data_IF_268478340072
#
_entry.id   IF_268478340072
#
_cell.length_a   1.000
_cell.length_b   1.000
_cell.length_c   1.000
_cell.angle_alpha   90.00
_cell.angle_beta   90.00
_cell.angle_gamma   90.00
#
_symmetry.space_group_name_H-M   'P 1'
#
loop_
_entity.id
_entity.type
_entity.pdbx_description
1 polymer ?
#
# COMPACT_ATOMS: atom_id res chain seq x y z
N UNK A 1 26.71 -22.60 6.49
CA UNK A 1 26.16 -22.14 4.87
C UNK A 1 24.87 -22.48 4.38
N UNK A 2 24.46 -21.45 4.71
CA UNK A 2 22.99 -21.87 4.13
C UNK A 2 22.58 -20.94 2.94
N UNK A 3 21.79 -21.86 1.88
CA UNK A 3 21.70 -21.72 0.72
C UNK A 3 20.58 -20.39 0.01
N UNK A 4 21.41 -19.13 -0.40
CA UNK A 4 21.02 -18.09 -0.65
C UNK A 4 19.81 -18.57 -1.82
N UNK A 5 18.61 -18.31 -1.92
CA UNK A 5 17.43 -18.38 -2.33
C UNK A 5 17.54 -18.20 -3.85
N UNK A 6 16.98 -19.02 -5.01
CA UNK A 6 17.25 -18.38 -6.43
C UNK A 6 16.54 -17.21 -6.81
N UNK A 7 15.90 -16.44 -6.23
CA UNK A 7 14.95 -15.50 -6.42
C UNK A 7 16.21 -14.25 -6.13
N UNK A 8 16.60 -14.12 -5.26
CA UNK A 8 17.47 -12.79 -4.66
C UNK A 8 18.84 -12.57 -5.82
N UNK A 9 18.81 -13.88 -6.88
CA UNK A 9 20.00 -14.02 -7.91
C UNK A 9 19.43 -13.06 -8.78
N UNK A 10 18.33 -13.11 -9.37
CA UNK A 10 18.26 -12.98 -10.60
C UNK A 10 17.78 -11.32 -10.97
N UNK A 11 17.81 -10.88 -9.94
CA UNK A 11 17.52 -9.16 -9.38
C UNK A 11 18.73 -8.56 -9.26
N UNK A 12 19.48 -9.18 -8.90
CA UNK A 12 21.24 -8.62 -8.69
C UNK A 12 21.93 -8.69 -10.32
N UNK A 13 21.55 -10.03 -10.76
CA UNK A 13 22.10 -10.42 -12.18
C UNK A 13 21.62 -8.73 -13.32
N UNK A 14 20.47 -8.76 -13.24
CA UNK A 14 19.85 -7.49 -13.65
C UNK A 14 20.49 -6.21 -13.59
N UNK A 15 20.78 -5.64 -12.66
CA UNK A 15 21.60 -4.56 -12.13
C UNK A 15 22.85 -4.58 -12.76
N UNK A 16 23.73 -5.47 -12.12
CA UNK A 16 24.78 -6.34 -13.17
C UNK A 16 24.95 -5.71 -14.40
N UNK A 17 23.87 -6.54 -14.99
CA UNK A 17 24.11 -6.51 -16.38
C UNK A 17 23.91 -4.78 -16.83
N UNK A 18 23.00 -4.02 -16.41
CA UNK A 18 22.51 -2.57 -16.58
C UNK A 18 23.73 -2.07 -16.52
N UNK A 19 24.98 -2.60 -15.46
CA UNK A 19 26.02 -1.82 -15.30
C UNK A 19 27.07 -1.80 -16.11
N UNK A 20 27.45 -3.31 -16.33
CA UNK A 20 28.54 -3.53 -17.50
C UNK A 20 27.52 -3.37 -19.37
N UNK A 21 26.64 -2.91 -19.53
CA UNK A 21 26.24 -2.51 -20.36
C UNK A 21 26.34 -0.91 -21.18
N UNK A 22 25.98 -0.10 -19.93
CA UNK A 22 26.41 1.24 -19.79
C UNK A 22 28.04 1.39 -20.38
N UNK A 23 29.12 0.44 -20.18
CA UNK A 23 30.57 0.73 -20.16
C UNK A 23 30.90 -0.23 -21.66
N UNK A 24 29.80 -0.48 -22.39
CA UNK A 24 30.12 -1.16 -23.81
C UNK A 24 29.98 -0.46 -25.13
N UNK A 25 28.68 0.43 -24.77
CA UNK A 25 28.25 1.47 -25.82
C UNK A 25 28.90 2.65 -25.96
N UNK A 26 29.68 2.92 -24.88
CA UNK A 26 30.63 4.97 -24.79
C UNK A 26 32.21 4.31 -25.70
N UNK A 27 32.58 3.88 -26.80
CA UNK A 27 33.35 4.33 -28.03
C UNK A 27 33.71 5.44 -28.07
N UNK A 28 34.25 6.61 -27.51
CA UNK A 28 34.75 7.82 -28.43
C UNK A 28 35.20 7.96 -29.64
N UNK A 29 34.73 8.01 -31.19
CA UNK A 29 35.06 7.94 -31.99
C UNK A 29 36.33 9.12 -31.55
N UNK A 30 37.37 8.62 -31.83
CA UNK A 30 38.59 9.63 -31.93
C UNK A 30 39.15 9.65 -33.29
N UNK A 31 38.99 11.35 -33.77
CA UNK A 31 39.51 11.49 -34.53
C UNK A 31 40.99 12.15 -34.71
N UNK A 32 41.47 10.95 -35.81
CA UNK A 32 43.06 11.22 -35.46
C UNK A 32 43.60 12.70 -36.18
N UNK A 33 44.43 13.34 -35.98
CA UNK A 33 45.27 14.12 -36.36
C UNK A 33 44.96 15.72 -37.12
N UNK A 34 45.32 16.61 -36.89
CA UNK A 34 46.08 17.80 -37.43
C UNK A 34 47.38 17.83 -36.56
N UNK A 35 48.63 18.09 -36.48
CA UNK A 35 49.35 18.51 -35.46
C UNK A 35 50.34 19.37 -35.91
N UNK A 36 49.90 20.99 -36.09
CA UNK A 36 50.09 22.16 -35.62
C UNK A 36 50.08 22.61 -34.76
N UNK A 37 50.04 23.88 -33.15
CA UNK A 37 50.01 24.66 -33.03
C UNK A 37 49.09 25.27 -32.12
N UNK A 38 49.55 25.76 -30.89
CA UNK A 38 48.76 26.78 -29.94
C UNK A 38 47.97 25.98 -28.44
N UNK A 39 48.78 25.48 -27.85
CA UNK A 39 49.31 26.44 -26.36
C UNK A 39 47.81 26.64 -25.56
N UNK A 40 47.86 26.24 -24.41
CA UNK A 40 47.33 26.96 -23.29
C UNK A 40 45.41 27.07 -23.35
N UNK A 41 44.70 26.93 -22.19
CA UNK A 41 43.31 27.00 -21.56
C UNK A 41 42.14 26.02 -22.68
N UNK A 42 42.11 25.55 -21.57
CA UNK A 42 40.62 25.39 -21.27
C UNK A 42 40.47 23.94 -20.02
N UNK A 43 41.38 24.05 -18.91
CA UNK A 43 40.40 23.61 -17.66
C UNK A 43 39.20 23.87 -16.78
N UNK A 44 38.61 24.93 -16.98
CA UNK A 44 37.17 25.34 -17.07
C UNK A 44 36.24 24.38 -17.90
N UNK A 45 36.40 24.09 -18.76
CA UNK A 45 35.30 23.37 -20.05
C UNK A 45 35.34 21.87 -19.32
N UNK A 46 36.43 21.08 -18.79
CA UNK A 46 36.56 20.34 -18.68
C UNK A 46 36.32 19.50 -17.16
N UNK A 47 36.19 20.85 -16.40
CA UNK A 47 35.28 20.56 -14.95
C UNK A 47 33.95 20.63 -15.16
N UNK A 48 33.76 21.73 -15.90
CA UNK A 48 32.43 21.68 -16.05
C UNK A 48 31.64 20.62 -16.45
N UNK A 49 32.32 19.65 -17.37
CA UNK A 49 31.73 18.56 -17.96
C UNK A 49 31.41 17.35 -17.12
N UNK A 50 31.95 17.24 -16.12
CA UNK A 50 31.95 16.56 -14.89
C UNK A 50 30.56 16.45 -14.08
N UNK A 51 30.10 17.74 -13.83
CA UNK A 51 28.80 18.23 -13.31
C UNK A 51 28.00 18.12 -13.91
N UNK A 52 27.98 18.40 -15.42
CA UNK A 52 27.20 18.06 -15.98
C UNK A 52 26.58 16.61 -16.51
N UNK A 53 27.31 15.67 -15.85
CA UNK A 53 26.84 14.30 -16.49
C UNK A 53 26.35 13.28 -15.16
N UNK A 54 26.61 13.79 -14.44
CA UNK A 54 25.82 13.05 -12.91
C UNK A 54 24.43 13.75 -12.38
N UNK A 55 24.51 15.33 -13.51
CA UNK A 55 23.17 16.33 -13.60
C UNK A 55 22.16 15.88 -15.11
N UNK A 56 22.57 15.01 -15.86
CA UNK A 56 21.09 14.72 -16.86
C UNK A 56 20.69 13.21 -16.23
N UNK A 57 19.62 13.68 -15.21
CA UNK A 57 18.39 13.32 -15.32
C UNK A 57 18.25 12.04 -15.06
N UNK A 58 18.01 11.15 -13.98
CA UNK A 58 17.38 10.26 -13.95
C UNK A 58 15.88 10.55 -14.56
N UNK A 59 15.49 9.72 -15.49
CA UNK A 59 13.96 9.66 -15.67
C UNK A 59 12.66 9.78 -14.67
N UNK A 60 11.49 10.75 -14.43
CA UNK A 60 10.56 10.78 -13.72
C UNK A 60 10.48 9.55 -12.82
N UNK A 61 10.56 8.35 -13.92
CA UNK A 61 10.21 7.13 -13.11
C UNK A 61 11.46 6.38 -12.28
N UNK A 62 12.88 6.79 -12.82
CA UNK A 62 13.41 6.41 -11.92
C UNK A 62 13.58 6.69 -11.07
N UNK A 63 13.51 8.10 -10.81
CA UNK A 63 13.82 8.97 -9.46
C UNK A 63 12.44 8.17 -8.52
N UNK A 64 11.33 8.01 -9.25
CA UNK A 64 10.35 7.35 -8.32
C UNK A 64 10.70 6.24 -7.60
N UNK A 65 10.93 5.22 -8.45
CA UNK A 65 11.41 3.86 -8.57
C UNK A 65 12.67 3.97 -7.07
N UNK A 66 13.83 4.45 -7.36
CA UNK A 66 14.73 5.03 -6.45
C UNK A 66 14.11 5.34 -5.10
N UNK A 67 13.24 6.29 -4.99
CA UNK A 67 12.44 6.65 -4.01
C UNK A 67 11.67 5.53 -3.28
N UNK A 68 10.57 4.85 -3.66
CA UNK A 68 10.19 3.77 -3.91
C UNK A 68 11.10 2.65 -3.00
N UNK A 69 11.95 2.32 -3.38
CA UNK A 69 13.04 1.42 -3.12
C UNK A 69 13.72 1.51 -1.87
N UNK A 70 13.94 3.32 -1.65
CA UNK A 70 14.84 3.81 -0.43
C UNK A 70 13.55 3.38 0.64
N UNK A 71 12.16 3.86 0.14
CA UNK A 71 11.41 4.04 1.24
C UNK A 71 11.00 2.24 1.93
N UNK A 72 11.25 1.33 0.99
CA UNK A 72 10.65 0.09 0.95
C UNK A 72 11.18 -0.55 1.89
N UNK A 73 12.85 -0.35 2.19
CA UNK A 73 14.03 -1.10 2.50
C UNK A 73 13.49 -0.38 4.36
N UNK A 74 12.97 0.31 4.87
CA UNK A 74 12.69 0.89 5.79
C UNK A 74 11.73 0.23 6.56
N UNK A 75 10.68 -0.48 6.13
CA UNK A 75 9.52 -1.91 5.92
C UNK A 75 9.76 -3.14 6.12
N UNK A 76 9.51 -3.91 7.12
CA UNK A 76 9.39 -5.29 6.99
C UNK A 76 8.88 -5.76 5.49
N UNK A 77 9.10 -6.67 5.34
CA UNK A 77 8.42 -7.27 3.71
C UNK A 77 7.24 -7.11 3.60
N UNK A 78 6.16 -7.84 4.30
CA UNK A 78 5.08 -7.38 4.07
C UNK A 78 4.58 -6.38 4.23
N UNK A 79 5.05 -5.77 4.28
CA UNK A 79 4.37 -3.77 4.09
C UNK A 79 5.00 -3.05 2.78
N UNK A 80 5.80 -3.91 2.25
CA UNK A 80 6.55 -3.29 1.03
C UNK A 80 5.47 -2.90 -0.32
N UNK A 81 4.40 -4.23 -0.55
CA UNK A 81 3.64 -3.98 -1.04
C UNK A 81 2.60 -2.90 -1.17
N UNK A 82 2.03 -3.29 0.12
CA UNK A 82 1.43 -2.28 0.83
C UNK A 82 1.82 -0.88 0.50
N UNK A 83 3.10 -0.21 0.46
CA UNK A 83 3.78 0.98 0.55
C UNK A 83 3.31 1.26 -1.04
N UNK A 84 3.68 0.46 -1.93
CA UNK A 84 3.69 0.81 -3.23
C UNK A 84 2.64 1.14 -4.06
N UNK A 85 1.09 0.03 -3.39
CA UNK A 85 -0.31 0.38 -3.84
C UNK A 85 -0.97 1.84 -3.29
N UNK A 86 0.26 1.95 -1.77
CA UNK A 86 -0.08 3.41 -1.73
C UNK A 86 0.00 4.57 -2.33
N UNK A 87 1.62 4.51 -3.02
CA UNK A 87 2.30 5.62 -3.80
C UNK A 87 1.76 5.54 -5.18
N UNK A 88 0.87 4.18 -6.02
CA UNK A 88 1.11 4.00 -7.29
C UNK A 88 -0.57 4.24 -7.36
N UNK A 89 -1.58 5.28 -7.82
CA UNK A 89 -2.37 5.29 -7.81
C UNK A 89 -2.76 4.00 -9.10
N UNK A 90 -2.51 4.45 -10.07
CA UNK A 90 -2.42 2.90 -11.37
C UNK A 90 -2.45 1.77 -10.90
N UNK A 91 -0.88 1.69 -10.26
CA UNK A 91 -1.28 -0.13 -9.31
C UNK A 91 -2.62 -0.44 -8.28
N UNK A 92 -2.40 0.87 -7.71
CA UNK A 92 -4.01 0.60 -6.55
C UNK A 92 -5.39 0.49 -6.95
N UNK A 93 -5.40 1.13 -8.69
CA UNK A 93 -6.94 0.61 -9.42
C UNK A 93 -6.82 -0.58 -10.17
N UNK A 94 -5.49 -0.51 -10.06
CA UNK A 94 -5.66 -2.31 -11.17
C UNK A 94 -5.42 -3.24 -10.11
N UNK A 95 -5.27 -3.35 -8.86
CA UNK A 95 -5.35 -4.40 -7.58
C UNK A 95 -6.92 -4.25 -7.11
N UNK A 96 -7.40 -3.39 -6.77
CA UNK A 96 -8.32 -3.25 -6.93
C UNK A 96 -9.67 -3.66 -7.90
N UNK A 97 -9.37 -3.25 -9.30
CA UNK A 97 -10.02 -4.14 -10.43
C UNK A 97 -9.97 -5.21 -10.14
N UNK A 98 -8.82 -5.87 -10.13
CA UNK A 98 -8.39 -7.32 -9.89
C UNK A 98 -8.74 -7.84 -8.74
N UNK A 99 -9.46 -7.59 -8.03
CA UNK A 99 -9.71 -7.68 -6.23
C UNK A 99 -11.53 -7.82 -7.00
N UNK A 100 -11.92 -6.98 -7.84
CA UNK A 100 -13.65 -7.53 -8.23
C UNK A 100 -14.54 -5.93 -7.90
N UNK A 101 -13.16 -5.43 -7.20
CA UNK A 101 -13.99 -3.85 -6.07
C UNK A 101 -15.15 -3.00 -7.48
N UNK A 102 -16.10 -2.41 -6.79
CA UNK A 102 -16.67 -1.85 -7.75
C UNK A 102 -16.34 -0.34 -8.34
N UNK A 103 -16.65 -0.22 -9.49
CA UNK A 103 -15.69 0.71 -9.83
C UNK A 103 -15.89 1.83 -9.47
N UNK A 104 -17.46 2.51 -8.58
CA UNK A 104 -17.54 3.65 -8.00
C UNK A 104 -16.76 4.00 -6.69
N UNK A 105 -16.18 2.96 -6.43
CA UNK A 105 -15.16 2.46 -4.83
C UNK A 105 -13.97 2.79 -5.75
N UNK A 106 -13.55 2.69 -6.51
CA UNK A 106 -11.87 2.42 -7.45
C UNK A 106 -12.01 4.29 -7.76
N UNK A 107 -13.10 4.51 -8.27
CA UNK A 107 -13.25 5.96 -8.93
C UNK A 107 -12.64 6.91 -7.57
N UNK A 108 -13.72 6.82 -6.36
CA UNK A 108 -13.44 7.28 -5.05
C UNK A 108 -12.06 7.20 -4.78
N UNK A 109 -11.40 5.93 -4.51
CA UNK A 109 -9.82 5.91 -4.57
C UNK A 109 -9.17 6.59 -5.04
N UNK A 110 -9.29 6.83 -6.75
CA UNK A 110 -8.31 7.55 -7.40
C UNK A 110 -8.23 8.85 -6.95
N UNK A 111 -9.62 9.59 -6.99
CA UNK A 111 -10.20 10.78 -6.40
C UNK A 111 -9.63 11.53 -5.37
N UNK A 112 -9.76 10.74 -4.27
CA UNK A 112 -9.92 11.23 -2.64
C UNK A 112 -9.01 10.55 -2.13
N UNK A 113 -7.64 9.24 -2.21
CA UNK A 113 -6.76 8.63 -1.79
C UNK A 113 -5.52 9.91 -1.38
N UNK A 114 -5.53 10.31 -0.13
CA UNK A 114 -4.71 11.30 0.28
C UNK A 114 -2.81 10.83 -0.29
N UNK A 115 -2.90 9.35 -0.07
CA UNK A 115 -1.56 9.06 -0.30
C UNK A 115 -0.87 9.50 -1.90
N UNK A 116 -2.00 9.87 -2.67
CA UNK A 116 -1.76 10.03 -4.24
C UNK A 116 -0.86 11.29 -4.53
N UNK A 117 -0.75 11.91 -2.89
CA UNK A 117 0.11 13.30 -3.15
C UNK A 117 1.62 13.36 -2.17
N UNK A 118 1.26 12.13 -2.00
CA UNK A 118 2.99 12.11 -1.21
C UNK A 118 3.87 11.18 -1.69
N UNK A 119 4.85 11.44 -1.80
CA UNK A 119 6.38 10.45 -1.81
C UNK A 119 6.20 9.02 -0.87
N UNK A 120 6.53 7.73 -1.49
CA UNK A 120 6.84 6.99 -0.47
C UNK A 120 7.15 7.13 0.75
N UNK A 121 8.25 8.02 0.82
CA UNK A 121 8.85 8.30 1.78
C UNK A 121 8.41 9.38 3.01
N UNK A 122 7.61 9.95 2.20
CA UNK A 122 6.48 10.87 3.08
C UNK A 122 5.31 9.90 3.34
N UNK A 123 5.11 9.26 3.06
CA UNK A 123 3.53 8.10 3.67
C UNK A 123 5.01 7.42 5.06
N UNK A 124 5.44 6.88 4.83
CA UNK A 124 6.63 6.37 5.86
C UNK A 124 6.57 7.37 6.53
N UNK A 125 7.23 8.48 6.84
CA UNK A 125 7.35 9.55 7.76
C UNK A 125 6.46 9.90 8.45
N UNK A 126 4.83 9.85 7.85
CA UNK A 126 3.80 10.14 8.10
C UNK A 126 3.06 9.12 9.43
N UNK A 127 3.09 8.09 8.77
CA UNK A 127 2.26 7.24 9.19
C UNK A 127 2.93 5.70 9.75
N UNK A 128 3.67 4.95 9.65
CA UNK A 128 4.84 4.17 10.04
C UNK A 128 4.81 4.01 11.50
N UNK A 129 4.38 3.32 12.45
CA UNK A 129 5.30 3.60 13.88
C UNK A 129 6.53 2.47 13.85
N UNK A 130 7.05 3.01 13.85
CA UNK A 130 8.86 2.13 13.97
C UNK A 130 8.54 1.10 15.22
N UNK A 131 8.46 1.77 16.38
CA UNK A 131 8.42 1.07 17.62
C UNK A 131 7.50 -0.11 17.48
N UNK A 132 6.46 -0.02 16.60
CA UNK A 132 5.24 -1.35 16.85
C UNK A 132 5.49 -2.17 15.27
N UNK A 133 6.12 -2.00 14.48
CA UNK A 133 6.57 -2.33 13.28
C UNK A 133 4.86 -2.54 12.93
N UNK A 134 3.86 -1.34 12.74
CA UNK A 134 2.80 -0.97 11.98
C UNK A 134 2.64 0.35 11.55
N UNK A 135 1.78 0.80 10.68
CA UNK A 135 1.09 1.59 10.18
C UNK A 135 0.69 2.36 11.94
N UNK A 136 0.64 3.34 12.13
CA UNK A 136 -0.12 4.16 13.12
C UNK A 136 -1.22 3.90 13.32
N UNK A 137 -1.63 3.37 13.94
CA UNK A 137 -3.58 3.15 13.67
C UNK A 137 -3.95 3.71 14.86
N UNK A 138 -5.01 3.91 14.23
CA UNK A 138 -5.88 4.98 15.53
C UNK A 138 -6.34 4.25 17.13
N UNK A 139 -6.46 5.01 18.15
CA UNK A 139 -6.51 4.46 19.32
C UNK A 139 -8.60 4.05 19.17
N UNK A 140 -9.03 3.21 20.12
CA UNK A 140 -10.21 3.12 20.03
C UNK A 140 -10.91 2.33 18.81
N UNK A 141 -10.26 1.26 18.05
CA UNK A 141 -10.52 0.61 17.29
C UNK A 141 -10.94 1.34 15.90
N UNK A 142 -10.47 2.42 15.51
CA UNK A 142 -11.08 3.90 14.91
C UNK A 142 -12.44 4.33 14.65
N UNK A 143 -13.18 4.20 15.87
CA UNK A 143 -14.40 4.22 15.74
C UNK A 143 -14.36 6.38 16.03
N UNK A 144 -14.52 6.67 15.60
CA UNK A 144 -15.12 8.18 15.41
C UNK A 144 -15.43 8.61 17.22
N UNK A 145 -14.93 9.63 17.50
CA UNK A 145 -14.67 9.89 19.12
C UNK A 145 -14.76 9.05 20.35
N UNK A 146 -14.50 7.70 19.83
CA UNK A 146 -14.42 6.12 20.32
C UNK A 146 -16.01 5.89 20.54
N UNK A 147 -16.72 5.61 19.76
CA UNK A 147 -18.23 5.47 19.95
C UNK A 147 -18.41 4.87 18.98
N UNK A 148 -19.24 3.66 19.61
CA UNK A 148 -19.79 2.58 18.56
C UNK A 148 -21.00 2.39 19.60
N UNK A 149 -22.00 1.59 18.80
CA UNK A 149 -22.95 0.88 19.56
C UNK A 149 -22.71 -0.98 19.09
N UNK A 150 -23.41 -1.44 20.55
CA UNK A 150 -23.01 -2.97 20.74
C UNK A 150 -24.29 -3.62 20.38
N UNK A 151 -24.42 -5.04 19.59
CA UNK A 151 -25.64 -5.99 18.78
C UNK A 151 -24.70 -7.06 19.28
N UNK A 152 -26.56 -8.04 19.29
CA UNK A 152 -26.02 -9.39 19.94
C UNK A 152 -26.31 -10.03 18.30
N UNK A 153 -26.80 -9.42 16.95
CA UNK A 153 -26.88 -10.07 16.12
C UNK A 153 -26.87 -9.41 15.07
N UNK A 154 -26.60 -9.94 13.68
CA UNK A 154 -26.50 -8.60 12.05
C UNK A 154 -28.12 -8.50 11.95
N UNK A 155 -28.21 -7.41 11.61
CA UNK A 155 -29.53 -7.11 11.13
C UNK A 155 -29.97 -8.16 9.90
N UNK A 156 -31.10 -8.52 9.33
CA UNK A 156 -31.03 -8.92 8.37
C UNK A 156 -31.10 -8.52 7.52
N UNK A 157 -30.61 -8.24 6.07
CA UNK A 157 -30.04 -7.37 5.23
C UNK A 157 -28.79 -6.97 5.17
N UNK A 158 -28.55 -6.96 6.12
CA UNK A 158 -26.38 -6.37 6.50
C UNK A 158 -25.71 -6.82 5.10
N UNK A 159 -25.64 -5.89 4.12
CA UNK A 159 -24.81 -6.41 3.57
C UNK A 159 -23.15 -5.65 3.76
N UNK A 160 -22.20 -6.17 3.88
CA UNK A 160 -20.63 -5.89 4.43
C UNK A 160 -19.72 -5.95 3.35
N UNK A 161 -18.67 -5.36 3.47
CA UNK A 161 -17.85 -5.68 2.76
C UNK A 161 -16.37 -5.21 3.73
N UNK A 162 -14.92 -5.90 2.48
CA UNK A 162 -13.54 -5.36 3.46
C UNK A 162 -12.77 -5.32 2.32
N UNK A 163 -11.97 -4.48 2.33
CA UNK A 163 -11.05 -3.84 1.08
C UNK A 163 -9.60 -4.25 2.34
N UNK A 164 -8.97 -5.50 2.11
CA UNK A 164 -8.13 -5.88 2.84
C UNK A 164 -8.04 -7.55 2.76
N UNK A 165 -7.17 -8.31 3.28
CA UNK A 165 -7.41 -9.26 3.85
C UNK A 165 -8.42 -10.31 4.37
N UNK A 166 -8.71 -11.32 4.76
CA UNK A 166 -9.61 -11.72 5.58
C UNK A 166 -9.22 -12.29 7.09
N UNK A 167 -8.44 -12.52 6.96
CA UNK A 167 -7.55 -12.51 8.36
C UNK A 167 -7.14 -10.85 9.16
N UNK A 168 -8.25 -10.21 8.65
CA UNK A 168 -8.14 -8.54 9.83
C UNK A 168 -9.47 -8.90 10.37
N UNK A 169 -9.62 -7.81 11.14
CA UNK A 169 -11.01 -7.84 11.90
C UNK A 169 -12.13 -6.78 11.85
N UNK A 170 -11.81 -6.37 10.94
CA UNK A 170 -12.80 -4.56 9.96
C UNK A 170 -13.56 -4.95 8.50
N UNK A 171 -15.09 -5.02 8.94
CA UNK A 171 -15.87 -5.33 7.98
C UNK A 171 -16.48 -3.23 7.72
N UNK A 172 -16.45 -2.92 6.25
CA UNK A 172 -17.39 -2.00 6.05
C UNK A 172 -19.02 -2.37 5.66
N UNK A 173 -19.81 -1.28 5.74
CA UNK A 173 -20.52 -1.12 5.25
C UNK A 173 -20.84 -1.24 3.57
N UNK A 174 -21.55 -2.49 2.84
CA UNK A 174 -21.40 -2.66 1.87
C UNK A 174 -21.59 -1.32 1.21
N UNK A 175 -20.58 -0.86 -0.40
CA UNK A 175 -20.96 0.54 -1.05
C UNK A 175 -20.40 1.78 -0.28
N UNK A 176 -19.67 1.81 0.97
CA UNK A 176 -18.82 2.97 1.48
C UNK A 176 -18.25 3.12 0.56
N UNK A 177 -17.48 4.48 0.51
CA UNK A 177 -17.34 5.50 -0.11
C UNK A 177 -15.25 4.83 0.09
N UNK A 178 -14.16 4.96 -0.63
CA UNK A 178 -12.76 4.46 -0.29
C UNK A 178 -12.59 5.37 0.65
N UNK A 179 -12.81 6.92 1.01
CA UNK A 179 -12.32 7.58 1.46
C UNK A 179 -12.86 7.85 2.93
N UNK A 180 -14.39 7.16 3.07
CA UNK A 180 -14.71 6.65 4.60
C UNK A 180 -14.64 5.75 4.90
N UNK A 181 -13.88 4.96 4.63
CA UNK A 181 -13.01 3.70 5.70
C UNK A 181 -12.05 3.43 5.83
N UNK A 182 -11.46 5.18 5.87
CA UNK A 182 -10.11 5.87 6.50
C UNK A 182 -9.41 4.43 6.52
N UNK A 183 -8.64 4.13 5.19
CA UNK A 183 -7.38 2.69 5.25
C UNK A 183 -6.47 3.22 5.08
N UNK A 184 -5.64 2.29 6.23
CA UNK A 184 -3.82 2.16 6.03
C UNK A 184 -3.35 2.10 4.79
N UNK A 185 -2.15 3.14 4.32
CA UNK A 185 -1.43 2.78 3.19
C UNK A 185 -1.13 0.72 2.98
N UNK A 186 -1.92 0.95 1.25
CA UNK A 186 -2.02 -0.47 0.75
C UNK A 186 -3.15 -1.41 1.10
N UNK A 187 -3.76 -1.29 2.26
CA UNK A 187 -4.59 -2.23 2.82
C UNK A 187 -5.59 -2.86 1.37
N UNK A 188 -5.67 -2.06 -0.08
CA UNK A 188 -6.31 -2.83 -1.02
C UNK A 188 -5.15 -4.28 -1.76
N UNK A 189 -4.26 -3.89 -1.57
CA UNK A 189 -3.35 -5.23 -1.29
C UNK A 189 -4.19 -6.58 -1.25
N UNK A 190 -4.70 -6.84 -0.03
CA UNK A 190 -5.46 -8.14 0.14
C UNK A 190 -6.93 -8.22 -0.31
N UNK A 191 -7.27 -7.45 -1.53
CA UNK A 191 -8.19 -7.75 -2.28
C UNK A 191 -9.42 -6.85 -1.96
N UNK A 192 -11.06 -6.95 -2.47
CA UNK A 192 -12.11 -6.61 -2.12
C UNK A 192 -12.88 -7.92 -1.57
N UNK A 193 -13.38 -8.49 -1.06
CA UNK A 193 -14.66 -9.54 -0.24
C UNK A 193 -15.91 -8.74 0.24
N UNK A 194 -16.96 -9.53 0.02
CA UNK A 194 -18.24 -9.35 0.35
C UNK A 194 -18.58 -10.37 1.42
N UNK A 195 -19.34 -9.96 2.33
CA UNK A 195 -20.39 -10.73 3.31
C UNK A 195 -21.41 -10.56 3.60
N UNK A 196 -22.07 -11.66 3.74
CA UNK A 196 -23.80 -11.22 4.85
C UNK A 196 -24.02 -12.34 5.65
N UNK A 197 -25.02 -12.30 6.80
CA UNK A 197 -24.85 -13.29 7.94
C UNK A 197 -24.86 -14.38 7.47
N UNK A 198 -24.19 -14.85 8.30
CA UNK A 198 -24.35 -16.56 8.19
C UNK A 198 -25.61 -17.25 8.96
N UNK A 199 -25.09 -18.70 8.30
CA UNK A 199 -26.57 -19.90 9.04
C UNK A 199 -26.30 -19.56 10.32
N UNK A 200 -25.43 -19.47 11.19
CA UNK A 200 -25.00 -19.77 12.47
C UNK A 200 -25.12 -18.09 13.15
N UNK A 201 -26.13 -18.42 14.07
CA UNK A 201 -26.14 -16.95 15.40
C UNK A 201 -24.50 -16.96 15.64
N UNK A 202 -24.65 -15.38 16.50
CA UNK A 202 -23.20 -14.91 16.94
C UNK A 202 -23.02 -15.71 18.25
N UNK A 203 -21.98 -16.06 19.14
CA UNK A 203 -21.63 -16.95 20.06
C UNK A 203 -22.20 -16.17 21.68
N UNK A 204 -22.79 -16.83 22.23
CA UNK A 204 -23.05 -16.30 23.18
C UNK A 204 -22.02 -15.87 23.81
N UNK A 205 -22.39 -14.61 24.91
CA UNK A 205 -21.51 -13.75 25.16
C UNK A 205 -20.58 -12.42 24.31
N UNK A 206 -20.54 -13.24 23.08
CA UNK A 206 -19.67 -12.19 22.10
C UNK A 206 -21.01 -11.03 21.40
N UNK A 207 -20.08 -10.19 21.13
CA UNK A 207 -20.97 -8.69 20.88
C UNK A 207 -20.24 -8.17 19.48
N UNK A 208 -21.05 -7.45 18.73
CA UNK A 208 -20.60 -6.77 17.40
C UNK A 208 -20.34 -5.25 17.81
N UNK A 209 -19.91 -4.57 17.50
CA UNK A 209 -19.23 -3.07 17.65
C UNK A 209 -19.74 -2.35 16.54
N UNK A 210 -20.54 -1.48 16.55
CA UNK A 210 -20.78 -0.89 14.61
C UNK A 210 -20.79 0.90 15.10
N UNK A 211 -20.05 1.04 14.15
CA UNK A 211 -20.33 2.79 14.63
C UNK A 211 -19.16 3.48 13.40
N UNK A 212 -19.61 4.87 13.12
CA UNK A 212 -18.83 5.77 12.02
C UNK A 212 -17.13 5.48 12.59
N UNK A 213 -16.59 5.73 11.57
CA UNK A 213 -15.12 5.53 11.21
C UNK A 213 -14.58 6.71 11.82
N UNK A 214 -13.81 7.22 12.78
CA UNK A 214 -12.71 8.40 12.62
C UNK A 214 -12.15 8.64 11.39
N UNK A 215 -11.77 10.10 11.75
CA UNK A 215 -10.59 10.86 11.08
C UNK A 215 -9.10 9.92 11.26
N UNK A 216 -8.35 9.05 10.44
CA UNK A 216 -7.51 8.93 10.63
C UNK A 216 -6.50 8.79 9.00
N UNK A 217 -5.02 8.69 8.84
CA UNK A 217 -4.36 8.82 7.62
C UNK A 217 -4.65 9.82 6.40
N UNK A 218 -4.67 10.86 6.89
CA UNK A 218 -5.33 12.06 6.22
C UNK A 218 -6.46 11.72 5.84
N UNK A 219 -7.94 10.55 5.71
CA UNK A 219 -9.17 10.33 5.27
C UNK A 219 -10.01 10.83 5.81
N UNK A 220 -11.06 11.81 5.20
CA UNK A 220 -12.17 11.96 6.46
C UNK A 220 -13.10 11.03 7.37
N UNK A 221 -13.11 9.84 7.01
CA UNK A 221 -13.91 8.85 7.83
C UNK A 221 -14.93 9.18 7.44
N UNK A 222 -16.30 8.54 7.87
CA UNK A 222 -17.51 9.02 8.24
C UNK A 222 -18.43 7.42 7.56
N UNK A 223 -17.47 6.51 7.10
CA UNK A 223 -18.05 5.45 7.08
C UNK A 223 -18.33 4.56 8.33
N UNK A 224 -19.29 3.71 7.95
CA UNK A 224 -19.45 2.51 9.15
C UNK A 224 -18.74 1.58 8.89
N UNK A 225 -18.36 1.34 10.40
CA UNK A 225 -17.40 0.04 10.55
C UNK A 225 -17.92 -1.19 11.65
N UNK A 226 -17.66 -2.31 11.51
CA UNK A 226 -18.39 -3.36 12.09
C UNK A 226 -17.10 -4.46 12.60
N UNK A 227 -17.33 -4.68 14.01
CA UNK A 227 -15.53 -5.22 14.49
C UNK A 227 -16.73 -6.28 15.92
N UNK A 228 -15.91 -7.55 15.42
CA UNK A 228 -16.92 -8.60 16.35
C UNK A 228 -16.00 -9.01 17.26
N UNK A 229 -16.67 -9.24 18.55
CA UNK A 229 -15.80 -8.81 19.60
C UNK A 229 -16.22 -10.07 20.66
N UNK A 230 -15.62 -11.19 21.02
CA UNK A 230 -15.76 -12.37 21.41
C UNK A 230 -15.58 -12.21 23.00
N UNK A 231 -15.97 -13.38 23.81
CA UNK A 231 -16.45 -13.38 24.80
C UNK A 231 -15.21 -12.86 26.09
N UNK A 232 -13.62 -12.91 25.82
CA UNK A 232 -13.02 -12.37 26.40
C UNK A 232 -12.63 -10.95 26.01
N UNK A 233 -13.48 -10.21 24.88
CA UNK A 233 -13.03 -8.42 25.09
C UNK A 233 -12.41 -8.52 23.44
N UNK A 234 -11.89 -9.71 23.08
CA UNK A 234 -11.02 -10.02 22.02
C UNK A 234 -11.56 -9.49 20.51
N UNK A 235 -11.07 -8.69 19.70
CA UNK A 235 -11.96 -8.55 18.43
C UNK A 235 -11.60 -9.71 17.23
N UNK A 236 -12.30 -10.27 16.98
CA UNK A 236 -12.06 -11.19 16.18
C UNK A 236 -11.67 -11.36 14.16
N UNK A 237 -10.83 -12.00 13.84
CA UNK A 237 -10.65 -12.12 12.49
C UNK A 237 -11.90 -12.82 11.46
N UNK A 238 -12.36 -12.01 10.43
CA UNK A 238 -13.09 -11.96 9.35
C UNK A 238 -12.62 -13.26 9.21
N UNK A 239 -12.10 -14.18 9.20
CA UNK A 239 -11.83 -15.81 8.08
C UNK A 239 -12.47 -16.37 9.43
N UNK A 240 -12.55 -15.94 10.93
CA UNK A 240 -12.47 -16.57 11.92
C UNK A 240 -14.42 -16.63 11.81
N UNK A 241 -14.90 -15.82 11.90
CA UNK A 241 -16.39 -15.61 11.45
C UNK A 241 -16.99 -16.15 9.98
N UNK A 242 -16.00 -16.22 9.00
CA UNK A 242 -16.78 -17.68 8.17
C UNK A 242 -16.35 -18.90 8.37
N UNK A 243 -15.33 -19.49 9.40
CA UNK A 243 -15.46 -20.56 9.34
C UNK A 243 -16.05 -21.25 10.41
N UNK A 244 -16.76 -20.01 11.13
CA UNK A 244 -17.85 -20.59 12.30
C UNK A 244 -19.01 -20.49 11.68
N UNK A 245 -19.16 -19.75 10.64
CA UNK A 245 -20.24 -19.74 9.81
C UNK A 245 -21.69 -18.38 10.35
N UNK A 246 -20.55 -18.11 10.94
CA UNK A 246 -21.64 -16.29 11.47
C UNK A 246 -21.50 -15.72 10.39
N UNK A 247 -20.37 -15.47 9.44
CA UNK A 247 -20.91 -14.93 8.09
C UNK A 247 -20.52 -15.96 7.11
N UNK A 248 -21.13 -15.27 5.36
CA UNK A 248 -21.11 -16.08 4.70
C UNK A 248 -20.60 -15.05 3.94
N UNK A 249 -19.00 -15.21 2.86
CA UNK A 249 -18.52 -14.94 2.07
C UNK A 249 -19.50 -14.87 0.94
N UNK A 250 -19.69 -13.40 0.15
CA UNK A 250 -20.43 -13.42 -1.32
C UNK A 250 -19.55 -12.84 -2.39
N UNK A 251 -18.52 -12.58 -2.27
CA UNK A 251 -17.44 -11.89 -3.16
C UNK A 251 -17.62 -12.38 -4.38
N UNK A 252 -17.98 -13.66 -5.12
CA UNK A 252 -18.26 -14.22 -6.07
C UNK A 252 -19.51 -14.92 -6.59
N UNK A 253 -20.61 -14.53 -5.89
CA UNK A 253 -21.92 -14.40 -5.95
C UNK A 253 -22.05 -13.65 -7.02
#
# INVERSE_FOLDING_TARGET
MAKATQVGRRITEIIEILFELASTVLRPAFYILDPVGAAATDLGALMGSRAAIFGMELSHDTVKAAELLTAMNRLPESYQDALRLASDPSALAAAMKAGGCPQSIIDDALKNNPFRNLTPNQIVDKYWNADKGTWNWPEHSGFADGKYTTSTSLPPGTHLDRIGYPGGKFLGTQGDSYGQRALAPGSAAGGYHTYEPGPNPLPSGWQIRHGKIGEVFDHGGGGTQWVFIDKSGEEVPVDTLIKMGVLTDTTKR
#
